data_IF_284271935309
#
_entry.id   IF_284271935309
#
_cell.length_a   1.000
_cell.length_b   1.000
_cell.length_c   1.000
_cell.angle_alpha   90.00
_cell.angle_beta   90.00
_cell.angle_gamma   90.00
#
_symmetry.space_group_name_H-M   'P 1'
#
loop_
_entity.id
_entity.type
_entity.pdbx_description
1 polymer ?
#
# COMPACT_ATOMS: atom_id res chain seq x y z
N UNK A 1 12.69 21.94 -31.02
CA UNK A 1 11.85 21.06 -31.26
C UNK A 1 10.95 20.30 -30.28
N UNK A 2 9.64 21.15 -29.82
CA UNK A 2 9.18 20.35 -29.02
C UNK A 2 8.41 18.84 -28.97
N UNK A 3 9.14 18.50 -28.32
CA UNK A 3 8.39 16.76 -28.42
C UNK A 3 7.23 16.52 -28.15
N UNK A 4 6.35 15.56 -28.98
CA UNK A 4 4.88 15.72 -28.98
C UNK A 4 4.61 15.02 -28.02
N UNK A 5 3.05 15.31 -27.14
CA UNK A 5 2.76 14.72 -25.94
C UNK A 5 2.91 13.37 -25.98
N UNK A 6 2.58 12.96 -27.41
CA UNK A 6 2.64 11.45 -27.16
C UNK A 6 4.37 10.85 -27.46
N UNK A 7 4.99 11.36 -27.56
CA UNK A 7 6.78 10.96 -27.54
C UNK A 7 7.02 10.77 -26.44
N UNK A 8 6.65 11.67 -25.40
CA UNK A 8 6.62 11.99 -24.06
C UNK A 8 5.93 10.52 -23.17
N UNK A 9 4.61 10.23 -23.96
CA UNK A 9 3.72 9.33 -23.04
C UNK A 9 4.35 8.03 -23.27
N UNK A 10 4.89 8.12 -24.82
CA UNK A 10 5.58 6.83 -25.32
C UNK A 10 7.32 6.37 -24.60
N UNK A 11 7.62 7.43 -24.49
CA UNK A 11 9.14 7.17 -23.51
C UNK A 11 8.49 6.61 -21.55
N UNK A 12 7.49 7.33 -21.59
CA UNK A 12 7.03 6.97 -19.79
C UNK A 12 6.50 5.88 -20.10
N UNK A 13 5.98 5.26 -20.66
CA UNK A 13 5.65 3.11 -20.88
C UNK A 13 6.49 2.65 -20.95
N UNK A 14 7.85 3.08 -21.96
CA UNK A 14 8.83 2.08 -22.35
C UNK A 14 9.84 2.04 -20.58
N UNK A 15 9.61 3.25 -20.43
CA UNK A 15 11.34 2.88 -18.68
C UNK A 15 9.85 2.79 -18.01
N UNK A 16 8.84 2.58 -17.90
CA UNK A 16 7.59 1.76 -16.73
C UNK A 16 7.66 0.51 -17.23
N UNK A 17 7.81 -0.03 -18.30
CA UNK A 17 7.68 -1.81 -18.81
C UNK A 17 9.29 -1.95 -18.36
N UNK A 18 10.18 -1.32 -18.80
CA UNK A 18 11.91 -2.03 -18.31
C UNK A 18 11.35 -2.20 -17.06
N UNK A 19 11.00 -1.11 -15.79
CA UNK A 19 11.23 -1.11 -14.47
C UNK A 19 10.18 -2.53 -13.96
N UNK A 20 8.94 -2.79 -14.54
CA UNK A 20 8.42 -3.77 -14.35
C UNK A 20 9.06 -4.98 -14.28
N UNK A 21 10.09 -4.98 -15.57
CA UNK A 21 10.14 -5.98 -15.56
C UNK A 21 11.73 -6.44 -14.72
N UNK A 22 12.60 -5.49 -14.36
CA UNK A 22 13.37 -5.71 -13.66
C UNK A 22 12.75 -5.81 -12.19
N UNK A 23 11.64 -5.14 -11.78
CA UNK A 23 10.97 -5.71 -10.12
C UNK A 23 10.85 -7.35 -10.41
N UNK A 24 9.90 -7.73 -11.41
CA UNK A 24 9.47 -9.37 -11.80
C UNK A 24 10.81 -9.97 -11.62
N UNK A 25 11.93 -9.80 -12.37
CA UNK A 25 13.07 -10.23 -11.75
C UNK A 25 13.82 -10.68 -10.47
N UNK A 26 13.72 -9.21 -10.07
CA UNK A 26 14.06 -9.48 -8.48
C UNK A 26 13.00 -9.83 -7.67
N UNK A 27 11.87 -9.45 -7.99
CA UNK A 27 10.51 -10.53 -7.06
C UNK A 27 11.39 -11.50 -7.14
N UNK A 28 11.73 -12.26 -8.24
CA UNK A 28 11.42 -13.68 -8.81
C UNK A 28 12.86 -14.59 -7.60
N UNK A 29 13.96 -13.86 -7.97
CA UNK A 29 15.43 -14.07 -6.94
C UNK A 29 14.84 -14.18 -6.01
N UNK A 30 14.41 -12.69 -4.89
CA UNK A 30 14.07 -12.64 -3.88
C UNK A 30 12.85 -13.68 -3.43
N UNK A 31 12.36 -14.30 -4.19
CA UNK A 31 11.31 -15.39 -3.40
C UNK A 31 12.41 -16.59 -3.61
N UNK A 32 13.60 -16.97 -4.30
CA UNK A 32 14.48 -17.78 -4.30
C UNK A 32 15.08 -18.19 -3.25
N UNK A 33 15.59 -16.98 -3.24
CA UNK A 33 16.46 -16.54 -1.59
C UNK A 33 16.23 -17.02 -0.21
N UNK A 34 14.67 -16.56 -0.33
CA UNK A 34 13.93 -16.51 0.90
C UNK A 34 13.24 -17.62 1.21
N UNK A 35 12.80 -18.66 -0.27
CA UNK A 35 13.08 -20.27 0.27
C UNK A 35 13.76 -20.86 0.83
N UNK A 36 15.15 -20.77 -0.14
CA UNK A 36 16.56 -21.44 0.64
C UNK A 36 16.93 -21.45 1.71
N UNK A 37 16.72 -20.14 2.18
CA UNK A 37 17.24 -19.50 3.82
C UNK A 37 16.01 -19.65 4.83
N UNK A 38 15.14 -19.15 4.42
CA UNK A 38 14.20 -18.83 5.68
C UNK A 38 12.58 -20.36 5.45
N UNK A 39 12.80 -20.87 4.75
CA UNK A 39 11.55 -21.77 4.05
C UNK A 39 10.47 -21.25 3.95
N UNK A 40 9.58 -22.52 3.42
CA UNK A 40 8.06 -22.11 2.92
C UNK A 40 7.55 -21.79 3.79
N UNK A 41 7.64 -22.02 4.70
CA UNK A 41 6.40 -21.56 5.43
C UNK A 41 6.68 -20.11 6.41
N UNK A 42 7.94 -19.71 6.46
CA UNK A 42 8.05 -18.47 6.57
C UNK A 42 7.84 -17.42 5.58
N UNK A 43 7.92 -18.18 4.43
CA UNK A 43 7.35 -17.32 2.89
C UNK A 43 5.65 -17.33 3.30
N UNK A 44 5.26 -18.22 3.39
CA UNK A 44 3.62 -18.57 3.74
C UNK A 44 2.78 -17.80 4.45
N UNK A 45 3.69 -17.51 5.18
CA UNK A 45 3.22 -16.41 6.37
C UNK A 45 3.11 -14.97 6.32
N UNK A 46 4.57 -14.83 5.31
CA UNK A 46 4.56 -13.37 5.35
C UNK A 46 3.74 -12.71 4.05
N UNK A 47 3.72 -14.16 3.08
CA UNK A 47 2.42 -13.67 1.93
C UNK A 47 1.17 -13.62 2.17
N UNK A 48 0.55 -14.64 3.26
CA UNK A 48 -0.52 -14.26 3.97
C UNK A 48 -0.77 -13.18 4.77
N UNK A 49 0.23 -12.63 5.72
CA UNK A 49 -0.24 -11.59 6.25
C UNK A 49 -0.18 -10.15 5.37
N UNK A 50 0.54 -9.95 4.57
CA UNK A 50 0.38 -9.16 3.13
C UNK A 50 -0.82 -9.76 2.58
N UNK A 51 -1.36 -10.39 2.38
CA UNK A 51 -2.58 -10.44 1.55
C UNK A 51 -3.43 -9.90 2.51
N UNK A 52 -3.68 -10.14 3.53
CA UNK A 52 -4.61 -9.95 4.78
C UNK A 52 -4.55 -8.27 4.85
N UNK A 53 -3.51 -7.53 5.05
CA UNK A 53 -3.76 -6.41 4.69
C UNK A 53 -3.57 -5.59 3.68
N UNK A 54 -3.02 -6.16 2.55
CA UNK A 54 -3.34 -5.86 1.17
C UNK A 54 -5.59 -5.70 0.69
N UNK A 55 -5.69 -6.43 1.86
CA UNK A 55 -7.20 -7.32 1.72
C UNK A 55 -8.23 -5.90 2.30
N UNK A 56 -7.45 -5.57 3.61
CA UNK A 56 -8.22 -4.21 4.28
C UNK A 56 -7.72 -3.12 3.32
N UNK A 57 -6.67 -2.65 2.81
CA UNK A 57 -6.23 -1.76 2.12
C UNK A 57 -7.51 -1.61 1.14
N UNK A 58 -8.43 -2.46 0.67
CA UNK A 58 -9.47 -2.29 -0.53
C UNK A 58 -10.07 -0.60 0.10
N UNK A 59 -10.43 -0.83 1.64
CA UNK A 59 -11.53 0.35 2.10
C UNK A 59 -10.93 1.58 1.86
N UNK A 60 -9.74 1.32 1.38
CA UNK A 60 -9.21 2.81 0.31
C UNK A 60 -9.46 3.12 -0.99
N UNK A 61 -10.20 2.05 -1.47
CA UNK A 61 -10.15 2.16 -2.95
C UNK A 61 -11.32 3.45 -3.69
N UNK A 62 -10.36 3.97 -4.39
CA UNK A 62 -11.36 5.38 -4.91
C UNK A 62 -11.44 6.62 -3.89
N UNK A 63 -10.88 6.42 -2.75
CA UNK A 63 -10.70 7.55 -2.09
C UNK A 63 -9.90 8.88 -2.83
N UNK A 64 -8.93 7.85 -2.98
CA UNK A 64 -7.62 8.93 -3.30
C UNK A 64 -7.73 9.29 -4.70
N UNK A 65 -8.50 8.46 -5.74
CA UNK A 65 -9.23 8.61 -7.12
C UNK A 65 -9.82 10.23 -6.74
N UNK A 66 -10.79 10.23 -5.92
CA UNK A 66 -12.34 10.71 -5.94
C UNK A 66 -11.49 12.02 -5.60
N UNK A 67 -10.30 12.02 -4.35
CA UNK A 67 -9.95 13.15 -4.53
C UNK A 67 -8.86 14.12 -5.43
N UNK A 68 -8.19 12.86 -5.91
CA UNK A 68 -7.07 13.80 -7.10
C UNK A 68 -7.97 14.38 -7.86
N UNK A 69 -9.11 13.56 -8.53
CA UNK A 69 -10.19 14.49 -9.27
C UNK A 69 -10.77 16.14 -8.80
N UNK A 70 -11.04 15.73 -7.46
CA UNK A 70 -11.21 17.01 -6.99
C UNK A 70 -10.29 18.43 -6.70
N UNK A 71 -9.00 17.60 -7.13
CA UNK A 71 -8.07 18.64 -6.72
C UNK A 71 -7.76 19.24 -8.31
N UNK A 72 -8.13 18.44 -8.97
CA UNK A 72 -8.30 19.28 -10.82
C UNK A 72 -7.99 20.84 -10.79
N UNK A 73 -9.19 20.75 -10.87
CA UNK A 73 -10.20 22.34 -10.64
C UNK A 73 -9.33 23.42 -10.14
N UNK A 74 -8.70 23.39 -8.69
CA UNK A 74 -8.29 24.05 -7.36
C UNK A 74 -7.09 24.65 -7.87
N UNK A 75 -6.36 22.97 -8.28
CA UNK A 75 -5.19 23.68 -8.83
C UNK A 75 -4.62 24.17 -10.18
N UNK A 76 -5.30 24.76 -10.78
CA UNK A 76 -5.55 24.48 -12.43
C UNK A 76 -5.92 26.38 -12.00
N UNK A 77 -6.45 26.82 -11.22
CA UNK A 77 -7.05 28.55 -10.59
C UNK A 77 -6.29 28.99 -9.77
N UNK A 78 -5.10 27.98 -9.47
CA UNK A 78 -4.27 28.41 -8.19
C UNK A 78 -5.15 28.71 -6.78
N UNK A 79 -6.12 28.28 -6.62
CA UNK A 79 -6.70 28.49 -5.33
C UNK A 79 -6.18 27.59 -3.80
N UNK A 80 -5.46 28.36 -3.25
CA UNK A 80 -4.48 27.69 -2.52
C UNK A 80 -5.93 27.38 -1.47
N UNK A 81 -7.04 27.93 -0.75
CA UNK A 81 -7.89 27.80 0.06
C UNK A 81 -8.74 26.58 -0.44
N UNK A 82 -9.05 26.23 -1.26
CA UNK A 82 -9.81 25.52 -1.90
C UNK A 82 -8.89 23.62 -1.44
N UNK A 83 -7.86 24.49 -2.23
CA UNK A 83 -6.91 23.10 -1.92
C UNK A 83 -6.54 22.33 -0.09
N UNK A 84 -6.46 23.21 0.23
CA UNK A 84 -6.48 23.01 1.92
C UNK A 84 -7.62 22.19 2.26
N UNK A 85 -8.51 23.28 2.24
CA UNK A 85 -9.95 22.16 2.77
C UNK A 85 -9.63 21.05 1.98
N UNK A 86 -10.09 20.42 0.63
CA UNK A 86 -9.79 19.36 0.04
C UNK A 86 -8.66 18.47 0.62
N UNK A 87 -7.69 18.90 1.13
CA UNK A 87 -6.58 18.20 1.94
C UNK A 87 -6.68 17.91 3.34
N UNK A 88 -7.56 18.99 4.05
CA UNK A 88 -8.14 18.40 5.27
C UNK A 88 -9.16 17.65 5.38
N UNK A 89 -10.29 17.41 4.11
CA UNK A 89 -11.18 16.71 4.58
C UNK A 89 -10.35 15.13 4.25
N UNK A 90 -9.63 15.11 2.89
CA UNK A 90 -8.00 13.85 2.63
C UNK A 90 -7.93 13.42 4.22
N UNK A 91 -7.34 13.84 4.76
CA UNK A 91 -6.41 13.74 6.16
C UNK A 91 -7.38 13.45 7.14
N UNK A 92 -8.73 13.64 7.29
CA UNK A 92 -9.89 13.26 7.88
C UNK A 92 -9.91 11.62 7.55
N UNK A 93 -10.24 11.25 6.66
CA UNK A 93 -10.69 10.37 5.88
C UNK A 93 -9.56 9.21 5.95
N UNK A 94 -8.84 9.64 5.91
CA UNK A 94 -7.71 8.70 5.87
C UNK A 94 -7.66 8.72 7.65
N UNK A 95 -7.67 9.72 8.21
CA UNK A 95 -7.49 9.17 9.68
C UNK A 95 -9.15 7.96 10.05
N UNK A 96 -9.89 8.30 9.84
CA UNK A 96 -10.49 7.40 10.03
C UNK A 96 -10.77 5.95 8.95
N UNK A 97 -10.37 5.87 8.14
CA UNK A 97 -9.85 4.31 7.58
C UNK A 97 -8.90 3.94 7.97
N UNK A 98 -7.83 4.78 8.22
CA UNK A 98 -6.44 3.41 9.29
C UNK A 98 -7.26 3.13 10.77
N UNK A 99 -8.11 4.14 11.70
CA UNK A 99 -8.55 3.85 12.53
C UNK A 99 -9.71 1.91 11.88
N UNK A 100 -10.28 2.65 11.17
CA UNK A 100 -11.25 0.78 10.65
C UNK A 100 -10.21 -0.05 10.39
N UNK A 101 -9.07 0.23 9.28
CA UNK A 101 -8.53 -0.79 9.14
C UNK A 101 -7.56 -1.37 9.83
N UNK A 102 -6.65 -0.30 11.59
CA UNK A 102 -6.24 -0.91 12.25
C UNK A 102 -7.09 -1.80 13.31
N UNK A 103 -8.52 -1.39 13.25
CA UNK A 103 -9.46 -1.97 14.58
C UNK A 103 -9.81 -3.88 13.65
N UNK A 104 -10.19 -3.69 12.37
CA UNK A 104 -10.34 -5.42 11.54
C UNK A 104 -8.97 -5.86 11.81
N UNK A 105 -7.64 -4.96 11.70
CA UNK A 105 -6.66 -6.12 11.56
C UNK A 105 -6.75 -6.57 13.13
N UNK A 106 -6.43 -5.90 14.43
CA UNK A 106 -6.71 -6.75 16.01
C UNK A 106 -7.56 -6.96 15.75
N UNK A 107 -8.62 -7.68 15.30
CA UNK A 107 -9.77 -8.53 15.15
C UNK A 107 -9.32 -9.67 14.76
N UNK A 108 -8.67 -9.72 13.51
CA UNK A 108 -7.87 -10.72 12.63
C UNK A 108 -6.95 -11.35 13.02
N UNK A 109 -6.25 -10.89 14.28
CA UNK A 109 -4.97 -11.29 15.11
C UNK A 109 -5.85 -12.14 15.64
N UNK A 110 -7.26 -12.24 16.57
CA UNK A 110 -7.95 -13.06 17.38
C UNK A 110 -7.82 -14.51 16.53
N UNK A 111 -7.61 -14.55 15.50
CA UNK A 111 -8.62 -15.42 14.56
C UNK A 111 -7.38 -16.41 14.01
N UNK A 112 -5.34 -15.65 13.86
CA UNK A 112 -4.78 -16.08 13.92
C UNK A 112 -4.29 -17.95 14.33
N UNK A 113 -4.33 -18.18 15.54
CA UNK A 113 -4.75 -19.39 16.52
C UNK A 113 -5.47 -20.55 15.08
N UNK A 114 -6.78 -20.02 14.43
CA UNK A 114 -6.97 -21.21 13.97
C UNK A 114 -6.32 -20.79 12.18
N UNK A 115 -6.06 -19.90 11.60
CA UNK A 115 -5.63 -19.53 10.43
C UNK A 115 -4.58 -20.29 10.36
N UNK A 116 -3.34 -19.96 11.39
CA UNK A 116 -2.12 -20.15 11.24
C UNK A 116 -2.04 -21.76 12.51
N UNK A 117 -2.79 -21.96 12.43
CA UNK A 117 -2.85 -23.64 13.02
C UNK A 117 -1.85 -24.46 12.63
N UNK A 118 -1.74 -25.17 11.02
CA UNK A 118 -0.98 -25.85 10.69
C UNK A 118 0.59 -25.31 10.42
N UNK A 119 0.92 -23.64 11.04
CA UNK A 119 2.28 -23.70 10.83
C UNK A 119 3.38 -24.00 11.72
N UNK A 120 4.45 -24.15 11.45
CA UNK A 120 5.81 -24.73 12.03
C UNK A 120 5.63 -23.47 12.88
N UNK A 121 5.89 -22.55 12.56
CA UNK A 121 6.34 -20.86 12.70
C UNK A 121 5.65 -20.94 14.32
N UNK A 122 6.57 -20.39 15.40
CA UNK A 122 6.47 -19.83 16.52
C UNK A 122 5.24 -19.08 16.47
N UNK A 123 3.89 -18.73 17.18
CA UNK A 123 2.91 -17.90 17.21
C UNK A 123 3.63 -16.32 17.75
N UNK A 124 4.50 -16.21 18.89
CA UNK A 124 4.76 -14.67 18.53
C UNK A 124 5.65 -14.20 17.30
N UNK A 125 6.11 -14.88 16.49
CA UNK A 125 6.77 -14.67 15.16
C UNK A 125 5.81 -14.35 14.27
N UNK A 126 4.73 -15.26 14.29
CA UNK A 126 3.65 -14.62 13.47
C UNK A 126 2.94 -13.39 13.90
N UNK A 127 2.68 -13.30 14.94
CA UNK A 127 2.29 -11.77 15.92
C UNK A 127 3.16 -10.91 15.19
N UNK A 128 4.52 -10.64 15.42
CA UNK A 128 5.33 -9.92 15.29
C UNK A 128 5.24 -9.11 13.67
N UNK A 129 5.37 -10.06 12.76
CA UNK A 129 5.57 -9.76 11.39
C UNK A 129 4.07 -9.29 11.06
N UNK A 130 3.08 -9.46 11.27
CA UNK A 130 1.91 -9.24 11.25
C UNK A 130 1.86 -8.03 11.85
N UNK A 131 2.33 -7.37 13.09
CA UNK A 131 2.20 -6.21 13.71
C UNK A 131 3.09 -5.00 12.99
N UNK A 132 4.31 -5.76 12.45
CA UNK A 132 5.07 -5.06 11.55
C UNK A 132 4.74 -4.34 10.30
N UNK A 133 3.72 -5.45 9.90
CA UNK A 133 3.82 -4.84 8.13
C UNK A 133 2.32 -3.98 8.53
N UNK A 134 1.36 -4.19 9.50
CA UNK A 134 0.50 -3.37 10.08
C UNK A 134 0.92 -1.85 9.91
N UNK A 135 1.81 -1.89 11.42
CA UNK A 135 2.44 -0.84 11.36
C UNK A 135 3.09 -0.01 10.04
N UNK A 136 3.56 -0.57 8.92
CA UNK A 136 3.93 0.06 7.94
C UNK A 136 3.00 0.22 7.12
N UNK A 137 2.20 -0.32 6.82
CA UNK A 137 0.52 -0.20 6.37
C UNK A 137 -0.47 0.83 6.70
N UNK A 138 -0.78 1.37 7.72
CA UNK A 138 -0.88 2.56 8.71
C UNK A 138 -0.37 3.58 8.58
N UNK A 139 1.12 3.37 8.49
CA UNK A 139 2.24 4.77 8.10
C UNK A 139 1.58 5.63 6.85
N UNK A 140 1.35 4.58 6.02
CA UNK A 140 0.61 4.98 4.84
C UNK A 140 0.02 5.98 5.03
N UNK A 141 -1.17 5.95 5.40
CA UNK A 141 -2.70 6.65 6.25
C UNK A 141 -2.55 7.72 6.68
N UNK A 142 -1.24 7.33 7.40
CA UNK A 142 -1.20 8.91 8.66
C UNK A 142 -0.12 9.86 7.81
N UNK A 143 1.09 9.55 6.83
CA UNK A 143 2.10 10.21 7.00
C UNK A 143 1.87 10.96 5.81
N UNK A 144 1.23 9.85 4.47
CA UNK A 144 1.56 9.61 2.71
C UNK A 144 0.23 10.70 2.24
N UNK A 145 -0.90 11.13 3.07
CA UNK A 145 -1.57 11.95 2.85
C UNK A 145 -1.61 12.88 1.65
N UNK A 146 -0.03 13.87 2.36
CA UNK A 146 0.01 15.20 1.92
C UNK A 146 0.39 14.73 0.44
N UNK A 147 1.06 13.92 -0.13
CA UNK A 147 1.92 13.75 -1.53
C UNK A 147 0.97 13.75 -2.27
N UNK A 148 -0.33 13.56 -2.88
CA UNK A 148 -0.76 13.68 -3.72
C UNK A 148 -0.91 15.64 -3.95
N UNK A 149 -0.76 16.66 -3.40
CA UNK A 149 -0.59 18.04 -3.61
C UNK A 149 1.33 18.15 -4.13
N UNK A 150 1.68 17.52 -3.99
CA UNK A 150 3.27 17.77 -4.12
C UNK A 150 3.59 16.84 -5.45
#
# INVERSE_FOLDING_TARGET
MVESRTAKSLKNSVVALLFYFINLGLQFFSRKIFLEHLGAEVLGLNTTATNLLQFLNLAELGVGAAIGYSLYKPLAEKNRQQINEIVSVQGYLYYKIGLFVGGIAVLLMCFFPWIFSKAEVPAWYTYTTFIVLLIAALSGYFFNYKQIVL
#
